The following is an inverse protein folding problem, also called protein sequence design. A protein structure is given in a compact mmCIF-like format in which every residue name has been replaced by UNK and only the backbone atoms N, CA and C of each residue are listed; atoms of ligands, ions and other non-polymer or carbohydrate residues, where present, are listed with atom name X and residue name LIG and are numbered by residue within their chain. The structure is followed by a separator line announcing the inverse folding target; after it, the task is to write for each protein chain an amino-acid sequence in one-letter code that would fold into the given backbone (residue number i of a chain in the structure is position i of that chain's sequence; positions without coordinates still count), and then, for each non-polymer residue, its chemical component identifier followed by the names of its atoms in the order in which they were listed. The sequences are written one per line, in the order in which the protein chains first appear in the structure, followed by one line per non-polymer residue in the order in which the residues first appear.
data_IF_931906708125
#
_entry.id   IF_931906708125
#
_cell.length_a   1.000
_cell.length_b   1.000
_cell.length_c   1.000
_cell.angle_alpha   90.00
_cell.angle_beta   90.00
_cell.angle_gamma   90.00
#
_symmetry.space_group_name_H-M   'P 1'
#
loop_
_entity.id
_entity.type
_entity.pdbx_description
1 polymer ?
#
# COMPACT_ATOMS: atom_id res chain seq x y z
N UNK A 1 0.04 17.60 -17.09
CA UNK A 1 0.57 16.65 -16.01
C UNK A 1 -0.58 16.26 -15.48
N UNK A 2 -0.49 14.73 -15.45
CA UNK A 2 -1.90 14.48 -14.64
C UNK A 2 -1.40 14.27 -13.40
N UNK A 3 -2.89 14.91 -12.28
CA UNK A 3 -2.41 14.67 -10.79
C UNK A 3 -2.29 13.69 -9.85
N UNK A 4 -1.56 13.71 -9.00
CA UNK A 4 -1.42 12.14 -8.64
C UNK A 4 -3.26 11.47 -8.12
N UNK A 5 -3.60 11.90 -7.62
CA UNK A 5 -4.88 11.33 -7.28
C UNK A 5 -5.56 10.91 -8.93
N UNK A 6 -5.46 11.44 -9.88
CA UNK A 6 -5.66 11.35 -11.33
C UNK A 6 -4.67 10.01 -12.27
N UNK A 7 -3.57 10.21 -11.61
CA UNK A 7 -2.54 9.09 -12.17
C UNK A 7 -3.32 7.74 -11.24
N UNK A 8 -3.43 7.82 -9.78
CA UNK A 8 -4.03 6.54 -9.14
C UNK A 8 -5.22 5.86 -9.36
N UNK A 9 -6.44 6.91 -9.94
CA UNK A 9 -7.89 6.96 -10.40
C UNK A 9 -8.11 5.97 -11.50
N UNK A 10 -6.48 6.24 -12.70
CA UNK A 10 -6.22 5.45 -13.81
C UNK A 10 -5.89 4.21 -13.45
N UNK A 11 -6.08 3.33 -12.39
CA UNK A 11 -5.30 1.80 -12.23
C UNK A 11 -4.02 1.59 -12.23
N UNK A 12 -3.46 2.41 -11.81
CA UNK A 12 -1.59 2.01 -11.83
C UNK A 12 -1.76 1.68 -10.17
N UNK A 13 -2.36 1.92 -9.46
CA UNK A 13 -1.95 1.16 -8.16
C UNK A 13 -2.14 -0.54 -8.85
N UNK A 14 -3.06 -1.12 -9.07
CA UNK A 14 -3.04 -2.22 -9.49
C UNK A 14 -1.67 -2.98 -10.01
N UNK A 15 -0.86 -2.32 -10.84
CA UNK A 15 0.12 -2.62 -11.48
C UNK A 15 1.19 -2.73 -10.95
N UNK A 16 1.32 -1.66 -10.25
CA UNK A 16 2.29 -1.65 -8.85
C UNK A 16 2.23 -2.53 -7.35
N UNK A 17 1.10 -2.83 -6.87
CA UNK A 17 0.81 -4.25 -6.32
C UNK A 17 1.32 -5.35 -6.60
N UNK A 18 1.53 -5.58 -8.17
CA UNK A 18 1.45 -6.66 -8.98
C UNK A 18 3.15 -6.73 -8.87
N UNK A 19 4.04 -5.75 -8.60
CA UNK A 19 5.68 -5.95 -8.71
C UNK A 19 5.85 -6.19 -7.10
N UNK A 20 5.02 -6.50 -6.28
CA UNK A 20 5.23 -7.25 -4.61
C UNK A 20 5.45 -8.53 -5.40
N UNK A 21 5.23 -9.30 -6.43
CA UNK A 21 5.89 -10.41 -6.65
C UNK A 21 7.08 -10.86 -7.42
N UNK A 22 8.15 -9.18 -7.52
CA UNK A 22 9.30 -9.35 -7.92
C UNK A 22 10.26 -10.06 -6.85
N UNK A 23 11.21 -10.45 -6.92
CA UNK A 23 12.14 -10.91 -6.26
C UNK A 23 12.95 -9.59 -5.85
N UNK A 24 13.12 -8.40 -6.29
CA UNK A 24 13.72 -7.54 -6.23
C UNK A 24 13.48 -6.31 -5.03
N UNK A 25 14.21 -6.17 -4.06
CA UNK A 25 14.28 -5.60 -2.82
C UNK A 25 13.89 -4.08 -2.65
N UNK A 26 14.45 -3.47 -4.31
CA UNK A 26 14.26 -1.93 -4.30
C UNK A 26 12.89 -1.87 -5.12
N UNK A 27 12.55 -2.87 -5.86
CA UNK A 27 11.04 -2.75 -6.22
C UNK A 27 10.26 -2.89 -5.21
N UNK A 28 10.41 -4.18 -4.09
CA UNK A 28 9.59 -4.23 -2.81
C UNK A 28 9.20 -2.87 -2.45
N UNK A 29 10.31 -1.75 -2.05
CA UNK A 29 10.69 -0.82 -1.44
C UNK A 29 10.05 0.56 -1.79
N UNK A 30 9.82 0.47 -3.12
CA UNK A 30 9.31 1.33 -4.00
C UNK A 30 7.67 1.48 -4.11
N UNK A 31 7.19 -0.07 -4.42
CA UNK A 31 6.25 -0.22 -3.78
C UNK A 31 5.53 -0.14 -2.75
N UNK A 32 5.98 -0.25 -1.24
CA UNK A 32 5.33 -0.16 -0.36
C UNK A 32 5.40 1.70 -0.27
N UNK A 33 6.40 2.00 -0.55
CA UNK A 33 6.43 4.02 -0.46
C UNK A 33 5.57 4.30 -1.22
N UNK A 34 4.98 3.79 -2.59
CA UNK A 34 4.12 4.22 -3.39
C UNK A 34 2.84 3.68 -2.67
N UNK A 35 2.74 2.67 -1.70
CA UNK A 35 1.34 2.75 -1.32
C UNK A 35 1.10 3.70 -0.08
N UNK A 36 2.28 4.11 0.87
CA UNK A 36 1.85 5.17 1.75
C UNK A 36 1.67 6.19 1.04
N UNK A 37 2.18 6.68 -0.32
CA UNK A 37 1.48 7.91 -1.15
C UNK A 37 -0.29 7.74 -1.43
N UNK A 38 -0.36 6.49 -1.44
CA UNK A 38 -1.92 6.40 -1.56
C UNK A 38 -2.39 6.56 -0.29
N UNK A 39 -2.34 5.93 1.01
CA UNK A 39 -2.99 5.99 1.64
C UNK A 39 -3.36 7.11 2.46
N UNK A 40 -2.17 7.84 2.55
CA UNK A 40 -1.72 9.22 2.85
C UNK A 40 -2.40 10.73 2.04
N UNK A 41 -2.53 9.97 0.45
CA UNK A 41 -2.80 11.06 -0.36
C UNK A 41 -4.27 11.22 -1.16
N UNK A 42 -5.14 10.40 -0.69
CA UNK A 42 -6.48 9.94 -1.46
C UNK A 42 -7.42 10.88 -0.63
N UNK A 43 -8.02 12.16 -0.90
CA UNK A 43 -9.07 13.32 -0.72
C UNK A 43 -10.00 11.93 0.02
N UNK A 44 -10.53 12.57 0.87
CA UNK A 44 -11.67 12.31 2.28
C UNK A 44 -11.19 10.97 2.79
N UNK A 45 -10.00 10.59 2.86
CA UNK A 45 -9.69 9.61 3.51
C UNK A 45 -9.91 7.98 2.97
N UNK A 46 -9.93 8.30 1.40
CA UNK A 46 -10.40 6.99 0.55
C UNK A 46 -9.40 5.98 0.24
N UNK A 47 -7.77 6.57 0.57
CA UNK A 47 -6.90 5.86 0.30
C UNK A 47 -6.87 4.60 0.80
N UNK A 48 -7.11 3.91 1.99
CA UNK A 48 -7.50 2.78 2.81
C UNK A 48 -8.84 1.89 1.93
N UNK A 49 -9.75 2.38 1.45
CA UNK A 49 -10.59 1.69 1.09
C UNK A 49 -10.07 1.28 -1.01
N UNK A 50 -9.42 1.96 -1.41
CA UNK A 50 -8.96 1.99 -2.95
C UNK A 50 -7.80 1.03 -2.57
N UNK A 51 -6.99 0.69 -1.12
CA UNK A 51 -5.72 -0.05 -1.31
C UNK A 51 -6.01 -1.36 -0.88
N UNK A 52 -7.57 -1.74 0.19
CA UNK A 52 -7.91 -2.68 0.13
C UNK A 52 -8.50 -3.34 -1.24
N UNK A 53 -9.20 -2.31 -1.88
CA UNK A 53 -10.10 -2.42 -3.15
C UNK A 53 -8.92 -3.51 -4.21
N UNK A 54 -7.57 -3.02 -4.05
CA UNK A 54 -6.76 -3.32 -4.99
C UNK A 54 -5.58 -4.56 -4.50
N UNK A 55 -6.00 -5.48 -3.28
CA UNK A 55 -5.56 -6.71 -2.97
C UNK A 55 -4.21 -5.96 -2.23
N UNK A 56 -4.12 -4.29 -2.08
CA UNK A 56 -3.31 -3.98 -1.49
C UNK A 56 -2.56 -4.50 0.30
N UNK A 57 -3.44 -4.84 0.68
CA UNK A 57 -3.02 -5.36 1.91
C UNK A 57 -2.29 -6.61 2.04
N UNK A 58 -3.53 -7.39 1.46
CA UNK A 58 -2.40 -8.92 0.82
C UNK A 58 -1.01 -8.91 0.56
N UNK A 59 -0.42 -7.62 -0.06
CA UNK A 59 0.28 -7.29 -0.35
C UNK A 59 1.63 -7.05 0.75
N UNK A 60 0.80 -6.39 1.54
CA UNK A 60 1.76 -5.63 2.20
C UNK A 60 2.11 -6.76 3.19
N UNK A 61 0.82 -7.21 3.79
CA UNK A 61 1.40 -8.81 4.80
C UNK A 61 2.44 -9.66 4.16
N UNK A 62 2.59 -10.06 2.63
CA UNK A 62 3.81 -10.74 2.27
C UNK A 62 5.48 -10.12 3.09
N UNK A 63 5.13 -8.90 3.58
CA UNK A 63 6.13 -8.52 3.71
C UNK A 63 6.52 -8.33 5.43
N UNK A 64 5.66 -8.40 6.53
CA UNK A 64 5.53 -8.64 7.66
C UNK A 64 6.51 -9.45 8.18
N UNK A 65 6.47 -10.83 7.41
CA UNK A 65 7.72 -11.75 7.79
C UNK A 65 8.98 -11.81 6.96
N UNK A 66 9.21 -10.48 5.94
CA UNK A 66 10.13 -10.84 5.10
C UNK A 66 11.93 -11.08 6.00
N UNK A 67 12.22 -11.27 5.60
CA UNK A 67 14.34 -11.17 5.93
C UNK A 67 14.53 -10.01 6.32
N UNK A 68 14.43 -9.40 5.23
CA UNK A 68 14.48 -7.74 5.11
C UNK A 68 14.03 -6.99 6.17
N UNK A 69 14.54 -6.11 7.13
CA UNK A 69 14.44 -5.40 8.30
C UNK A 69 13.30 -4.54 7.90
N UNK A 70 13.75 -3.48 6.85
CA UNK A 70 13.60 -2.76 6.65
C UNK A 70 11.73 -2.90 6.04
N UNK A 71 12.03 -3.39 4.74
CA UNK A 71 10.51 -3.79 3.91
C UNK A 71 9.66 -4.05 5.29
N UNK A 72 10.35 -5.10 6.18
CA UNK A 72 9.15 -5.98 7.05
C UNK A 72 8.97 -4.57 7.99
N UNK A 73 9.39 -3.73 8.58
CA UNK A 73 9.29 -2.74 9.58
C UNK A 73 8.41 -1.69 9.30
N UNK A 74 8.20 -0.93 7.41
CA UNK A 74 8.00 -0.43 6.69
C UNK A 74 5.94 -1.04 6.72
N UNK A 75 6.01 -2.75 6.16
CA UNK A 75 4.89 -2.98 5.79
C UNK A 75 4.24 -3.36 6.86
N UNK A 76 4.71 -3.67 8.38
CA UNK A 76 4.34 -3.55 9.49
C UNK A 76 3.48 -2.33 10.21
N UNK A 77 4.35 -1.16 9.29
CA UNK A 77 3.95 0.37 10.21
C UNK A 77 3.03 0.88 9.30
N UNK A 78 2.52 0.23 8.25
CA UNK A 78 1.64 0.75 7.08
C UNK A 78 0.33 -0.07 7.65
N UNK A 79 0.06 -1.78 7.75
CA UNK A 79 -0.53 -2.65 8.17
C UNK A 79 -1.04 -2.15 9.49
N UNK A 80 -0.28 -1.52 10.41
CA UNK A 80 -0.64 -1.22 11.83
C UNK A 80 -1.75 -0.04 11.77
N UNK A 81 -0.92 0.98 11.24
CA UNK A 81 -1.68 2.84 10.90
C UNK A 81 -2.73 2.87 10.20
N UNK A 82 -3.23 1.75 9.32
CA UNK A 82 -3.97 2.54 8.15
C UNK A 82 -5.15 0.90 8.52
N UNK A 83 -4.98 0.19 8.75
CA UNK A 83 -6.07 -1.62 8.83
C UNK A 83 -5.70 -2.20 10.31
N UNK A 84 -5.14 -1.25 11.25
CA UNK A 84 -5.28 -1.81 13.02
C UNK A 84 -6.59 -1.99 13.40
N UNK A 85 -6.96 -2.42 14.28
CA UNK A 85 -8.12 -2.13 15.06
C UNK A 85 -9.05 -1.71 15.02
N UNK A 86 -8.97 -0.15 14.34
CA UNK A 86 -9.91 0.17 14.49
C UNK A 86 -10.40 0.26 13.02
N UNK A 87 -10.02 -0.23 12.20
CA UNK A 87 -10.36 0.00 10.88
C UNK A 87 -11.64 -0.71 10.61
N UNK A 88 -12.34 -0.16 9.22
CA UNK A 88 -14.07 -0.63 9.36
C UNK A 88 -15.06 -0.76 10.46
N UNK A 89 -14.19 0.23 11.71
CA UNK A 89 -15.60 0.03 12.96
C UNK A 89 -16.09 1.18 12.67
N UNK A 90 -16.34 1.99 11.93
CA UNK A 90 -17.33 2.80 11.65
C UNK A 90 -18.09 3.04 9.85
N UNK A 91 -18.03 1.97 9.86
CA UNK A 91 -18.53 1.47 8.40
C UNK A 91 -20.04 0.75 8.22
#
# INVERSE_FOLDING_TARGET
MLSFTEFVVLGCLSGFIDLVRSADIEAARLVLQFMELVLRGMPNGEGPKLVEHEDGIDAMERFQFHENEDLRNMANGLVDKYFGEEYGLDE
#
